data_IF_519136981959
#
_entry.id   IF_519136981959
#
_cell.length_a   1.000
_cell.length_b   1.000
_cell.length_c   1.000
_cell.angle_alpha   90.00
_cell.angle_beta   90.00
_cell.angle_gamma   90.00
#
_symmetry.space_group_name_H-M   'P 1'
#
loop_
_entity.id
_entity.type
_entity.pdbx_description
1 polymer ?
#
# COMPACT_ATOMS: atom_id res chain seq x y z
N UNK A 1 -78.46 24.41 25.31
CA UNK A 1 -78.39 25.90 25.42
C UNK A 1 -78.89 26.37 24.58
N UNK A 2 -80.27 27.19 25.77
CA UNK A 2 -80.18 28.39 25.79
C UNK A 2 -80.33 29.71 24.46
N UNK A 3 -81.91 30.20 24.13
CA UNK A 3 -82.63 30.91 24.77
C UNK A 3 -83.84 31.14 23.99
N UNK A 4 -84.97 30.85 24.09
CA UNK A 4 -86.14 31.25 25.26
C UNK A 4 -86.15 32.76 24.71
N UNK A 5 -87.42 33.18 24.71
CA UNK A 5 -88.14 34.06 24.82
C UNK A 5 -88.97 34.66 23.44
N UNK A 6 -90.71 34.64 23.86
CA UNK A 6 -91.37 35.65 24.48
C UNK A 6 -91.92 36.63 23.53
N UNK A 7 -93.34 36.83 24.07
CA UNK A 7 -94.30 37.02 24.28
C UNK A 7 -95.43 38.19 24.10
N UNK A 8 -96.85 37.73 24.15
CA UNK A 8 -98.06 38.63 24.60
C UNK A 8 -98.28 39.89 23.92
N UNK A 9 -100.00 39.60 22.78
CA UNK A 9 -100.72 39.95 22.75
C UNK A 9 -101.16 41.21 24.26
N UNK A 10 -102.53 41.91 24.16
CA UNK A 10 -103.59 41.95 22.93
C UNK A 10 -103.78 43.29 23.22
N UNK A 11 -104.92 43.98 22.69
CA UNK A 11 -105.56 45.28 23.31
C UNK A 11 -104.94 46.02 22.76
N UNK A 12 -105.72 47.20 21.91
CA UNK A 12 -106.44 48.42 22.34
C UNK A 12 -107.59 49.13 21.51
N UNK A 13 -108.43 48.60 21.97
CA UNK A 13 -110.15 49.98 21.38
C UNK A 13 -110.26 50.63 20.36
N UNK A 14 -111.77 49.58 19.90
CA UNK A 14 -112.34 50.44 18.64
C UNK A 14 -112.38 51.89 19.43
N UNK A 15 -111.91 52.69 18.13
CA UNK A 15 -112.46 54.09 18.22
C UNK A 15 -113.23 54.39 16.95
N UNK A 16 -114.15 55.07 17.63
CA UNK A 16 -115.55 55.24 16.13
C UNK A 16 -114.78 56.47 15.55
N UNK A 17 -114.52 56.73 14.57
CA UNK A 17 -114.04 58.32 13.87
C UNK A 17 -115.24 58.74 13.52
N UNK A 18 -115.71 59.81 13.93
CA UNK A 18 -116.58 59.97 13.35
C UNK A 18 -115.77 60.84 11.73
N UNK A 19 -116.69 61.01 10.78
CA UNK A 19 -115.94 60.80 9.33
C UNK A 19 -116.40 62.32 9.12
N UNK A 20 -115.42 63.33 9.15
CA UNK A 20 -114.98 64.52 8.80
C UNK A 20 -115.31 64.65 7.51
N UNK A 21 -116.17 65.44 6.64
CA UNK A 21 -115.82 65.59 5.56
C UNK A 21 -114.57 66.41 5.42
N UNK A 22 -113.88 65.72 4.40
CA UNK A 22 -112.70 65.70 3.79
C UNK A 22 -112.33 67.58 3.30
N UNK A 23 -112.66 68.37 4.55
CA UNK A 23 -111.17 69.15 4.30
C UNK A 23 -110.37 69.48 2.94
N UNK A 24 -110.15 69.70 1.86
CA UNK A 24 -109.14 70.16 1.04
C UNK A 24 -107.50 69.95 1.32
N UNK A 25 -107.81 69.93 2.51
CA UNK A 25 -106.61 69.78 2.87
C UNK A 25 -105.62 68.56 3.58
N UNK A 26 -106.96 68.05 3.81
CA UNK A 26 -106.15 66.24 4.04
C UNK A 26 -106.37 65.71 2.35
N UNK A 27 -106.82 65.70 1.74
CA UNK A 27 -106.78 65.40 0.85
C UNK A 27 -105.15 65.56 -0.23
N UNK A 28 -104.31 66.41 0.08
CA UNK A 28 -103.04 66.51 0.16
C UNK A 28 -102.20 65.61 1.16
N UNK A 29 -102.32 65.57 2.34
CA UNK A 29 -101.43 64.54 2.95
C UNK A 29 -101.85 63.37 2.43
N UNK A 30 -102.98 62.91 1.97
CA UNK A 30 -102.97 61.46 1.53
C UNK A 30 -101.87 61.33 0.01
N UNK A 31 -101.94 62.54 -0.20
CA UNK A 31 -101.23 62.40 -1.27
C UNK A 31 -99.92 62.40 -1.44
N UNK A 32 -99.04 63.45 -0.86
CA UNK A 32 -98.11 63.80 -0.11
C UNK A 32 -97.53 61.91 0.68
N UNK A 33 -98.14 61.63 1.54
CA UNK A 33 -98.34 59.94 1.88
C UNK A 33 -97.90 58.66 1.10
N UNK A 34 -98.94 58.89 -0.20
CA UNK A 34 -99.26 57.73 -0.97
C UNK A 34 -97.75 58.10 -2.27
N UNK A 35 -97.28 59.45 -2.35
CA UNK A 35 -96.09 59.90 -3.26
C UNK A 35 -94.76 59.12 -2.29
N UNK A 36 -94.57 59.22 -1.33
CA UNK A 36 -93.53 58.85 -0.67
C UNK A 36 -93.90 57.32 -0.07
N UNK A 37 -94.43 56.45 -0.03
CA UNK A 37 -94.92 55.09 -0.42
C UNK A 37 -94.49 54.66 -1.73
N UNK A 38 -94.59 55.47 -2.91
CA UNK A 38 -94.82 54.94 -3.80
C UNK A 38 -93.11 54.96 -4.19
N UNK A 39 -92.36 56.00 -4.00
CA UNK A 39 -90.66 56.41 -4.05
C UNK A 39 -90.23 55.09 -3.21
N UNK A 40 -91.07 54.97 -1.72
CA UNK A 40 -90.15 54.28 -1.26
C UNK A 40 -90.06 52.84 -1.65
N UNK A 41 -91.22 52.25 -2.27
CA UNK A 41 -91.24 50.65 -2.98
C UNK A 41 -90.60 51.06 -4.39
N UNK A 42 -90.29 52.41 -5.30
CA UNK A 42 -89.79 51.92 -6.25
C UNK A 42 -87.90 52.46 -6.02
N UNK A 43 -87.91 52.90 -5.14
CA UNK A 43 -86.54 52.73 -4.72
C UNK A 43 -86.07 51.45 -4.15
N UNK A 44 -86.64 50.86 -3.15
CA UNK A 44 -86.79 49.06 -2.88
C UNK A 44 -86.27 48.09 -4.60
N UNK A 45 -87.23 48.62 -5.16
CA UNK A 45 -87.59 47.59 -6.35
C UNK A 45 -86.19 47.65 -7.47
N UNK A 46 -85.32 49.15 -6.99
CA UNK A 46 -84.64 49.40 -7.80
C UNK A 46 -83.59 48.58 -7.42
N UNK A 47 -83.11 48.84 -5.72
CA UNK A 47 -82.04 48.12 -5.20
C UNK A 47 -82.00 46.77 -5.08
N UNK A 48 -83.43 46.11 -5.35
CA UNK A 48 -83.29 44.59 -5.33
C UNK A 48 -82.86 44.12 -7.04
N UNK A 49 -83.14 45.02 -8.03
CA UNK A 49 -82.60 45.01 -8.95
C UNK A 49 -81.74 45.18 -9.20
N UNK A 50 -80.54 46.06 -8.50
CA UNK A 50 -79.94 46.05 -8.23
C UNK A 50 -78.71 45.47 -8.17
N UNK A 51 -79.02 44.91 -6.53
CA UNK A 51 -78.28 43.75 -5.69
C UNK A 51 -78.12 42.67 -6.10
N UNK A 52 -79.78 42.24 -7.05
CA UNK A 52 -79.63 40.75 -8.11
C UNK A 52 -78.51 40.62 -9.27
N UNK A 53 -78.32 41.91 -9.80
CA UNK A 53 -76.95 41.79 -10.76
C UNK A 53 -76.01 41.78 -10.28
N UNK A 54 -75.71 42.17 -9.08
CA UNK A 54 -74.43 42.33 -8.17
C UNK A 54 -74.14 41.11 -7.56
N UNK A 55 -75.37 39.82 -7.50
CA UNK A 55 -75.22 38.65 -7.04
C UNK A 55 -74.64 38.02 -7.58
N UNK A 56 -75.41 37.83 -9.55
CA UNK A 56 -75.01 36.88 -10.03
C UNK A 56 -73.29 37.08 -10.50
N UNK A 57 -73.29 38.30 -10.81
CA UNK A 57 -71.83 38.16 -10.90
C UNK A 57 -70.97 37.88 -9.96
N UNK A 58 -71.16 38.12 -8.70
CA UNK A 58 -70.42 37.76 -7.31
C UNK A 58 -70.32 35.92 -7.65
N UNK A 59 -71.35 35.04 -7.62
CA UNK A 59 -71.27 34.20 -8.42
C UNK A 59 -70.53 33.24 -9.13
N UNK A 60 -70.76 33.78 -10.61
CA UNK A 60 -70.02 33.93 -11.62
C UNK A 60 -68.39 33.55 -11.31
N UNK A 61 -68.00 34.91 -10.49
CA UNK A 61 -66.53 35.24 -9.97
C UNK A 61 -66.20 33.96 -9.66
N UNK A 62 -66.75 33.77 -8.34
CA UNK A 62 -66.43 32.74 -7.21
C UNK A 62 -66.48 31.17 -8.43
N UNK A 63 -67.05 30.97 -8.86
CA UNK A 63 -67.14 29.84 -10.04
C UNK A 63 -65.81 30.28 -10.95
N UNK A 64 -65.39 30.99 -11.53
CA UNK A 64 -63.98 31.13 -12.26
C UNK A 64 -62.86 31.07 -11.43
N UNK A 65 -63.05 31.29 -10.17
CA UNK A 65 -61.57 31.63 -9.18
C UNK A 65 -61.96 30.42 -8.68
N UNK A 66 -62.80 29.75 -8.45
CA UNK A 66 -62.36 27.91 -8.31
C UNK A 66 -62.00 27.08 -9.10
N UNK A 67 -62.40 26.94 -10.68
CA UNK A 67 -62.13 26.84 -11.89
C UNK A 67 -60.40 27.19 -11.69
N UNK A 68 -60.12 28.23 -11.97
CA UNK A 68 -58.69 28.85 -11.64
C UNK A 68 -57.56 27.75 -10.60
N UNK A 69 -58.50 27.85 -9.68
CA UNK A 69 -57.36 26.98 -8.59
C UNK A 69 -56.93 25.82 -8.10
N UNK A 70 -58.52 25.20 -9.42
CA UNK A 70 -58.33 23.85 -9.84
C UNK A 70 -57.09 23.65 -10.66
N UNK A 71 -57.28 24.51 -11.85
CA UNK A 71 -56.24 24.35 -12.77
C UNK A 71 -55.10 24.45 -12.50
N UNK A 72 -54.09 25.48 -11.42
CA UNK A 72 -53.29 25.63 -10.50
C UNK A 72 -52.60 24.42 -9.73
N UNK A 73 -53.87 23.80 -8.95
CA UNK A 73 -53.45 22.67 -8.30
C UNK A 73 -53.19 21.40 -9.44
N UNK A 74 -53.67 21.23 -10.52
CA UNK A 74 -53.81 20.13 -11.85
C UNK A 74 -52.45 20.69 -12.09
N UNK A 75 -51.74 22.09 -12.19
CA UNK A 75 -50.52 22.09 -12.80
C UNK A 75 -49.46 22.19 -11.36
N UNK A 76 -49.35 22.44 -10.47
CA UNK A 76 -48.73 21.94 -9.26
C UNK A 76 -48.80 20.43 -9.03
N UNK A 77 -49.52 19.66 -9.38
CA UNK A 77 -49.62 17.99 -8.91
C UNK A 77 -48.46 17.63 -10.83
N UNK A 78 -49.34 18.05 -11.80
CA UNK A 78 -48.37 17.74 -12.79
C UNK A 78 -47.15 18.39 -12.94
N UNK A 79 -46.44 19.47 -12.19
CA UNK A 79 -45.19 19.79 -11.99
C UNK A 79 -44.39 18.79 -10.90
N UNK A 80 -44.71 18.09 -9.73
CA UNK A 80 -44.42 17.64 -8.82
C UNK A 80 -44.34 16.06 -9.20
N UNK A 81 -45.13 15.63 -10.25
CA UNK A 81 -44.84 14.27 -10.58
C UNK A 81 -43.78 14.24 -11.57
N UNK A 82 -43.65 15.38 -12.45
CA UNK A 82 -42.31 15.60 -13.50
C UNK A 82 -41.56 15.46 -12.27
N UNK A 83 -40.77 16.11 -11.22
CA UNK A 83 -40.14 16.20 -10.39
C UNK A 83 -39.92 14.94 -9.53
N UNK A 84 -40.56 14.42 -9.81
CA UNK A 84 -40.30 13.09 -8.84
C UNK A 84 -39.82 11.96 -10.53
N UNK A 85 -40.11 11.75 -11.19
CA UNK A 85 -39.68 10.97 -12.21
C UNK A 85 -38.20 11.98 -12.62
N UNK A 86 -38.03 13.02 -12.52
CA UNK A 86 -37.04 13.56 -12.39
C UNK A 86 -35.75 12.80 -11.41
N UNK A 87 -36.34 13.02 -9.93
CA UNK A 87 -35.28 12.68 -9.19
C UNK A 87 -35.07 10.89 -9.09
N UNK A 88 -35.99 10.57 -9.64
CA UNK A 88 -36.12 8.73 -9.87
C UNK A 88 -35.18 8.21 -11.03
N UNK A 89 -34.71 9.59 -11.74
CA UNK A 89 -33.77 9.24 -12.71
C UNK A 89 -32.62 9.08 -12.57
N UNK A 90 -32.61 10.62 -12.01
CA UNK A 90 -31.18 11.11 -10.89
C UNK A 90 -30.74 9.81 -10.25
N UNK A 91 -31.98 9.47 -9.08
CA UNK A 91 -31.48 8.79 -8.21
C UNK A 91 -30.54 6.95 -9.15
N UNK A 92 -31.41 6.42 -10.30
CA UNK A 92 -31.24 5.14 -11.32
C UNK A 92 -29.79 5.36 -11.46
N UNK A 93 -29.04 7.08 -11.95
CA UNK A 93 -28.08 6.92 -12.22
C UNK A 93 -27.11 7.27 -11.37
N UNK A 94 -27.42 7.83 -10.24
CA UNK A 94 -26.21 7.49 -9.03
C UNK A 94 -25.58 6.11 -8.60
N UNK A 95 -26.72 5.24 -8.13
CA UNK A 95 -26.89 3.81 -8.21
C UNK A 95 -26.14 3.07 -9.42
N UNK A 96 -26.54 3.07 -10.30
CA UNK A 96 -25.59 2.85 -11.50
C UNK A 96 -24.35 3.04 -11.77
N UNK A 97 -23.84 4.32 -11.41
CA UNK A 97 -22.74 4.89 -10.85
C UNK A 97 -21.94 4.60 -10.03
N UNK A 98 -22.50 4.45 -9.13
CA UNK A 98 -22.37 3.36 -7.46
C UNK A 98 -21.79 1.89 -7.88
N UNK A 99 -22.33 1.47 -8.60
CA UNK A 99 -22.78 -0.10 -8.95
C UNK A 99 -21.02 -0.05 -9.74
N UNK A 100 -21.40 0.61 -10.80
CA UNK A 100 -19.82 1.02 -11.79
C UNK A 100 -18.39 0.99 -11.03
N UNK A 101 -18.37 2.22 -10.14
CA UNK A 101 -17.49 2.22 -9.42
C UNK A 101 -17.33 0.96 -8.19
N UNK A 102 -18.29 0.77 -7.81
CA UNK A 102 -17.59 -0.93 -6.81
C UNK A 102 -17.28 -2.25 -7.97
N UNK A 103 -17.69 -1.89 -8.93
CA UNK A 103 -16.64 -2.93 -10.20
C UNK A 103 -15.72 -2.93 -10.57
N UNK A 104 -15.19 -1.45 -10.66
CA UNK A 104 -14.13 -1.34 -11.00
C UNK A 104 -12.94 -1.39 -9.81
N UNK A 105 -13.19 -0.71 -8.73
CA UNK A 105 -12.49 -0.87 -7.62
C UNK A 105 -12.10 -2.56 -7.20
N UNK A 106 -12.69 -3.37 -7.55
CA UNK A 106 -13.57 -5.33 -7.01
C UNK A 106 -12.54 -5.38 -8.19
N UNK A 107 -12.70 -4.74 -9.46
CA UNK A 107 -11.40 -5.47 -10.53
C UNK A 107 -10.03 -5.34 -10.02
N UNK A 108 -9.98 -4.42 -9.92
CA UNK A 108 -8.70 -3.09 -9.35
C UNK A 108 -7.80 -4.35 -8.26
N UNK A 109 -8.83 -4.64 -7.63
CA UNK A 109 -8.37 -5.37 -6.44
C UNK A 109 -7.94 -6.72 -6.78
N UNK A 110 -8.40 -7.26 -7.37
CA UNK A 110 -8.17 -8.64 -8.25
C UNK A 110 -6.98 -8.55 -9.31
N UNK A 111 -6.72 -7.48 -10.23
CA UNK A 111 -5.35 -7.10 -10.15
C UNK A 111 -4.23 -7.32 -9.72
N UNK A 112 -4.56 -6.44 -8.72
CA UNK A 112 -3.40 -5.97 -7.40
C UNK A 112 -2.71 -7.29 -6.78
N UNK A 113 -4.27 -8.33 -6.35
CA UNK A 113 -3.60 -9.33 -5.93
C UNK A 113 -2.94 -10.37 -6.90
N UNK A 114 -3.75 -10.96 -7.52
CA UNK A 114 -3.04 -11.33 -8.73
C UNK A 114 -1.37 -11.10 -9.41
N UNK A 115 -0.90 -9.94 -9.35
CA UNK A 115 -0.07 -8.99 -9.20
C UNK A 115 0.96 -9.57 -8.01
N UNK A 116 0.67 -9.64 -6.33
CA UNK A 116 1.26 -9.74 -5.46
C UNK A 116 1.23 -10.92 -5.05
N UNK A 117 0.48 -12.26 -5.90
CA UNK A 117 0.76 -13.40 -6.12
C UNK A 117 2.07 -13.70 -6.98
N UNK A 118 1.85 -13.43 -8.21
CA UNK A 118 2.88 -12.59 -8.84
C UNK A 118 4.47 -12.55 -8.66
N UNK A 119 4.17 -12.08 -7.63
CA UNK A 119 5.33 -11.17 -7.20
C UNK A 119 6.19 -12.17 -6.13
N UNK A 120 5.35 -12.93 -4.80
CA UNK A 120 5.40 -14.00 -3.68
C UNK A 120 5.84 -14.85 -4.55
N UNK A 121 5.73 -15.78 -5.48
CA UNK A 121 5.77 -16.72 -6.72
C UNK A 121 7.19 -16.20 -7.15
N UNK A 122 7.86 -15.42 -7.82
CA UNK A 122 9.00 -15.10 -7.93
C UNK A 122 10.24 -14.94 -6.68
N UNK A 123 9.74 -14.01 -6.01
CA UNK A 123 10.73 -14.71 -4.15
C UNK A 123 10.90 -15.73 -4.24
N UNK A 124 9.75 -16.46 -3.71
CA UNK A 124 10.16 -18.15 -3.83
C UNK A 124 11.17 -18.91 -4.57
N UNK A 125 10.53 -18.48 -5.79
CA UNK A 125 11.84 -19.09 -6.96
C UNK A 125 13.18 -18.65 -6.84
N UNK A 126 13.52 -17.42 -6.28
CA UNK A 126 14.30 -16.86 -5.87
C UNK A 126 15.11 -17.27 -4.84
N UNK A 127 14.26 -17.42 -3.95
CA UNK A 127 15.09 -18.17 -2.60
C UNK A 127 15.44 -19.64 -3.10
N UNK A 128 14.57 -19.81 -3.28
CA UNK A 128 14.93 -21.76 -3.66
C UNK A 128 16.12 -21.74 -4.66
N UNK A 129 16.30 -20.84 -5.39
CA UNK A 129 17.73 -20.78 -6.50
C UNK A 129 19.05 -20.26 -5.26
N UNK A 130 18.77 -19.57 -4.65
CA UNK A 130 19.47 -19.03 -3.28
C UNK A 130 20.20 -19.77 -2.75
N UNK A 131 19.00 -20.53 -1.84
CA UNK A 131 19.51 -21.73 -1.35
C UNK A 131 20.15 -23.21 -1.72
N UNK A 132 19.78 -23.46 -3.30
CA UNK A 132 20.55 -24.18 -4.19
C UNK A 132 22.25 -23.97 -4.70
N UNK A 133 22.18 -22.53 -4.95
CA UNK A 133 23.45 -21.95 -4.91
C UNK A 133 23.83 -22.40 -3.48
N UNK A 134 23.92 -21.52 -2.31
CA UNK A 134 24.66 -21.97 -1.13
C UNK A 134 24.57 -23.52 -0.62
N UNK A 135 24.19 -24.15 -1.02
CA UNK A 135 24.07 -25.46 -1.16
C UNK A 135 25.23 -26.71 -1.68
N UNK A 136 25.29 -25.92 -3.44
CA UNK A 136 26.51 -26.14 -4.12
C UNK A 136 27.54 -25.36 -3.71
N UNK A 137 27.93 -23.85 -3.40
CA UNK A 137 28.94 -23.29 -2.92
C UNK A 137 29.36 -24.05 -1.71
N UNK A 138 28.85 -24.66 -0.55
CA UNK A 138 29.45 -25.35 0.69
C UNK A 138 30.07 -26.55 0.21
N UNK A 139 29.21 -27.33 -0.78
CA UNK A 139 29.56 -28.81 -1.45
C UNK A 139 31.02 -28.99 -1.59
N UNK A 140 30.84 -27.55 -3.03
CA UNK A 140 32.28 -27.36 -3.45
C UNK A 140 33.27 -26.74 -2.48
N UNK A 141 33.33 -26.00 -1.79
CA UNK A 141 34.33 -25.38 -0.33
C UNK A 141 34.53 -27.27 0.36
N UNK A 142 33.98 -27.89 0.80
CA UNK A 142 34.06 -29.15 1.50
C UNK A 142 35.08 -30.02 0.57
N UNK A 143 34.57 -30.45 -0.59
CA UNK A 143 35.45 -30.60 -1.15
C UNK A 143 36.78 -30.39 -1.65
N UNK A 144 36.76 -28.74 -1.62
CA UNK A 144 38.22 -27.90 -2.16
C UNK A 144 39.10 -28.10 -0.75
N UNK A 145 38.38 -28.28 0.65
CA UNK A 145 38.95 -27.93 2.06
C UNK A 145 39.48 -29.88 1.93
N UNK A 146 38.63 -30.86 1.56
CA UNK A 146 39.35 -31.94 1.17
C UNK A 146 40.91 -32.50 0.49
N UNK A 147 40.68 -32.13 -0.59
CA UNK A 147 41.55 -31.50 -1.80
C UNK A 147 42.65 -30.96 -0.82
N UNK A 148 42.80 -30.10 -0.09
CA UNK A 148 44.25 -29.47 0.30
C UNK A 148 44.53 -30.25 1.44
N UNK A 149 43.72 -30.94 2.21
CA UNK A 149 44.12 -31.57 3.55
C UNK A 149 44.97 -33.20 2.64
N UNK A 150 44.10 -33.43 1.72
CA UNK A 150 45.28 -34.24 0.95
C UNK A 150 46.27 -34.02 0.59
N UNK A 151 46.58 -33.04 -0.21
CA UNK A 151 48.01 -32.27 -0.55
C UNK A 151 48.43 -32.25 0.63
N UNK A 152 48.22 -31.74 1.21
CA UNK A 152 48.99 -31.11 2.89
C UNK A 152 49.41 -32.83 3.39
N UNK A 153 48.47 -33.54 3.38
CA UNK A 153 49.22 -35.15 3.98
C UNK A 153 49.77 -35.69 3.04
N UNK A 154 50.24 -35.83 1.74
CA UNK A 154 51.20 -35.83 0.90
C UNK A 154 52.20 -35.30 0.64
N UNK A 155 52.27 -34.30 0.71
CA UNK A 155 53.78 -32.95 1.79
C UNK A 155 54.13 -33.48 2.64
N UNK A 156 53.63 -33.83 3.93
CA UNK A 156 54.29 -34.10 5.08
C UNK A 156 54.68 -35.66 5.24
N UNK A 157 53.64 -36.97 4.30
CA UNK A 157 54.37 -38.17 4.09
C UNK A 157 55.34 -38.22 3.15
N UNK A 158 55.66 -37.35 2.19
CA UNK A 158 57.12 -37.07 1.15
C UNK A 158 58.24 -36.70 2.33
N UNK A 159 57.45 -35.66 3.19
CA UNK A 159 58.71 -35.26 4.27
C UNK A 159 58.82 -35.87 4.97
N UNK A 160 58.17 -37.25 5.80
CA UNK A 160 58.20 -37.92 6.56
C UNK A 160 59.60 -38.96 5.86
N UNK A 161 58.97 -39.54 4.85
CA UNK A 161 59.63 -40.54 4.02
C UNK A 161 61.31 -39.90 3.65
N UNK A 162 61.54 -38.53 3.03
CA UNK A 162 62.97 -38.15 3.35
C UNK A 162 63.71 -38.23 4.75
N UNK A 163 63.46 -37.65 5.76
CA UNK A 163 63.48 -37.82 6.72
C UNK A 163 64.37 -39.27 7.32
N UNK A 164 63.29 -40.14 6.90
CA UNK A 164 63.37 -41.42 7.19
C UNK A 164 64.89 -41.92 6.61
N UNK A 165 64.96 -41.26 5.46
CA UNK A 165 65.57 -42.11 4.70
C UNK A 165 67.39 -41.43 5.09
N UNK A 166 67.09 -40.01 5.45
CA UNK A 166 68.29 -39.42 6.21
C UNK A 166 68.65 -40.17 7.36
N UNK A 167 67.65 -40.34 8.30
CA UNK A 167 68.30 -41.03 9.52
C UNK A 167 68.95 -42.64 9.15
N UNK A 168 68.28 -43.59 8.06
CA UNK A 168 68.56 -44.46 7.65
C UNK A 168 70.27 -44.31 7.09
N UNK A 169 70.23 -43.27 5.98
CA UNK A 169 72.05 -42.60 5.63
C UNK A 169 72.74 -42.85 6.54
N UNK A 170 72.49 -42.30 7.76
CA UNK A 170 72.95 -42.37 8.91
C UNK A 170 74.34 -41.26 8.65
N UNK A 171 73.57 -40.11 8.09
CA UNK A 171 74.60 -38.80 7.25
C UNK A 171 75.30 -38.30 8.47
N UNK A 172 76.40 -38.19 8.25
CA UNK A 172 77.10 -37.57 9.65
C UNK A 172 78.47 -36.72 9.11
N UNK A 173 77.79 -35.65 9.56
CA UNK A 173 79.40 -34.37 9.30
C UNK A 173 81.00 -35.02 10.03
N UNK A 174 81.67 -35.09 9.32
CA UNK A 174 83.08 -35.24 10.11
C UNK A 174 83.18 -34.04 10.51
N UNK A 175 84.67 -33.37 11.43
CA UNK A 175 84.80 -32.21 11.94
C UNK A 175 85.14 -31.08 11.18
N UNK A 176 84.40 -30.34 11.11
CA UNK A 176 85.17 -29.44 10.67
C UNK A 176 86.36 -28.58 10.63
N UNK A 177 87.00 -28.57 9.18
CA UNK A 177 88.22 -28.12 9.42
C UNK A 177 87.84 -26.78 8.98
N UNK A 178 88.56 -25.58 9.55
CA UNK A 178 88.77 -24.29 9.51
C UNK A 178 90.40 -24.09 8.26
N UNK A 179 89.56 -23.46 7.18
CA UNK A 179 90.50 -22.91 6.48
C UNK A 179 91.04 -21.21 6.87
N UNK A 180 91.96 -21.02 5.86
CA UNK A 180 92.41 -19.75 5.52
C UNK A 180 91.15 -18.68 5.39
N UNK A 181 91.08 -17.43 6.64
CA UNK A 181 90.26 -16.28 6.58
C UNK A 181 90.60 -15.72 4.77
N UNK A 182 88.99 -16.01 3.79
CA UNK A 182 89.04 -15.24 3.07
C UNK A 182 88.91 -13.55 2.69
N UNK A 183 88.45 -13.55 4.12
CA UNK A 183 88.33 -12.01 4.49
C UNK A 183 88.79 -11.56 5.94
N UNK A 184 88.58 -9.83 6.40
CA UNK A 184 88.65 -9.61 7.86
C UNK A 184 87.40 -9.90 8.09
N UNK A 185 87.43 -10.69 8.91
CA UNK A 185 86.19 -11.52 9.84
C UNK A 185 85.63 -12.69 9.33
N UNK A 186 86.33 -13.34 8.19
CA UNK A 186 85.45 -14.44 7.09
C UNK A 186 85.80 -15.57 6.99
N UNK A 187 85.97 -16.63 7.97
CA UNK A 187 86.65 -18.27 8.23
C UNK A 187 85.96 -19.31 6.76
N UNK A 188 86.49 -19.52 5.78
CA UNK A 188 85.77 -20.58 5.55
C UNK A 188 85.99 -21.98 5.81
N UNK A 189 85.50 -22.76 6.20
CA UNK A 189 84.99 -24.25 6.55
C UNK A 189 85.37 -25.33 5.59
N UNK A 190 85.46 -26.57 6.37
CA UNK A 190 85.61 -27.38 5.55
C UNK A 190 85.00 -28.54 5.94
N UNK A 191 84.10 -29.41 5.54
CA UNK A 191 83.98 -30.72 6.25
C UNK A 191 83.88 -31.63 5.38
N UNK A 192 83.87 -32.82 5.69
CA UNK A 192 83.41 -33.96 4.62
C UNK A 192 82.43 -34.83 5.18
N UNK A 193 81.31 -35.03 4.55
CA UNK A 193 79.79 -35.72 4.61
C UNK A 193 80.56 -37.31 4.54
N UNK A 194 80.60 -38.25 5.88
CA UNK A 194 80.79 -38.99 6.28
C UNK A 194 79.17 -40.13 5.32
N UNK A 195 79.72 -40.91 5.33
CA UNK A 195 78.69 -41.84 4.08
C UNK A 195 78.64 -43.03 4.83
N UNK A 196 77.50 -43.70 5.79
CA UNK A 196 77.39 -44.99 5.98
C UNK A 196 76.22 -45.72 5.28
N UNK A 197 76.10 -45.38 3.93
CA UNK A 197 75.12 -46.04 3.36
C UNK A 197 75.72 -46.21 1.75
N UNK A 198 74.86 -47.01 0.86
CA UNK A 198 75.63 -47.46 -0.06
C UNK A 198 75.88 -46.30 -1.92
N UNK A 199 76.35 -46.73 -2.62
CA UNK A 199 76.62 -45.84 -3.98
C UNK A 199 75.65 -45.49 -4.72
N UNK A 200 74.24 -45.38 -4.29
CA UNK A 200 72.80 -45.09 -5.68
C UNK A 200 72.39 -43.66 -4.88
N UNK A 201 73.01 -43.53 -3.56
CA UNK A 201 72.71 -41.97 -3.46
C UNK A 201 72.98 -40.23 -3.87
N UNK A 202 71.95 -39.48 -4.59
CA UNK A 202 72.87 -37.83 -4.65
C UNK A 202 73.56 -37.28 -3.61
N UNK A 203 74.46 -37.68 -3.36
CA UNK A 203 75.70 -37.27 -2.57
C UNK A 203 75.70 -35.75 -2.28
N UNK A 204 75.44 -34.46 -3.65
CA UNK A 204 75.33 -33.01 -3.70
C UNK A 204 74.08 -32.99 -2.74
N UNK A 205 72.88 -33.49 -3.31
CA UNK A 205 71.39 -33.01 -2.46
C UNK A 205 71.82 -33.39 -0.86
N UNK A 206 72.12 -34.39 -0.51
CA UNK A 206 72.71 -34.32 0.88
C UNK A 206 73.75 -33.48 1.23
N UNK A 207 74.43 -32.82 0.89
CA UNK A 207 75.32 -32.29 1.38
C UNK A 207 74.65 -30.88 1.62
N UNK A 208 74.07 -30.50 0.73
CA UNK A 208 73.30 -29.15 0.82
C UNK A 208 72.17 -29.03 1.65
N UNK A 209 71.31 -30.26 1.96
CA UNK A 209 70.43 -30.38 2.90
C UNK A 209 70.55 -30.80 4.48
N UNK A 210 72.09 -31.12 4.26
CA UNK A 210 72.31 -31.92 5.77
C UNK A 210 72.89 -30.74 6.24
N UNK A 211 72.42 -30.12 7.74
CA UNK A 211 73.22 -28.70 8.05
C UNK A 211 74.13 -29.52 8.92
N UNK A 212 75.36 -28.68 8.99
CA UNK A 212 76.85 -28.93 9.91
C UNK A 212 76.50 -27.49 11.04
N UNK A 213 77.00 -28.08 12.29
CA UNK A 213 77.50 -27.41 13.21
C UNK A 213 78.36 -26.73 13.33
N UNK A 214 78.65 -25.11 13.53
CA UNK A 214 79.60 -24.68 12.72
C UNK A 214 79.74 -23.67 14.69
N UNK A 215 80.64 -23.83 15.87
CA UNK A 215 80.46 -23.06 16.30
C UNK A 215 78.74 -22.89 17.62
N UNK A 216 78.57 -23.94 17.58
CA UNK A 216 76.96 -24.25 17.94
C UNK A 216 75.56 -23.67 16.96
N UNK A 217 75.97 -23.21 15.72
CA UNK A 217 74.93 -22.47 14.88
C UNK A 217 74.88 -23.87 14.11
N UNK A 218 73.61 -24.15 13.92
CA UNK A 218 73.33 -24.94 12.63
C UNK A 218 73.46 -24.34 11.10
N UNK A 219 74.44 -24.39 10.53
CA UNK A 219 74.08 -24.17 9.05
C UNK A 219 74.61 -24.84 8.01
N UNK A 220 74.01 -24.70 6.63
CA UNK A 220 73.76 -25.39 5.22
C UNK A 220 74.83 -25.24 4.66
N UNK A 221 75.13 -26.10 3.48
CA UNK A 221 76.39 -25.92 3.17
C UNK A 221 76.00 -24.71 1.86
N UNK A 222 77.06 -23.92 2.01
CA UNK A 222 76.86 -23.01 0.32
C UNK A 222 77.42 -23.74 -0.96
N UNK A 223 78.34 -24.67 -0.86
CA UNK A 223 78.72 -25.07 -2.51
C UNK A 223 78.98 -26.54 -1.94
N UNK A 224 78.57 -27.69 -2.87
CA UNK A 224 78.89 -28.63 -2.59
C UNK A 224 79.57 -29.65 -3.89
N UNK A 225 80.77 -30.02 -3.62
CA UNK A 225 81.66 -30.95 -4.41
C UNK A 225 82.01 -32.68 -4.44
N UNK A 226 81.60 -32.90 -5.23
CA UNK A 226 82.37 -34.52 -5.17
C UNK A 226 84.04 -34.59 -5.36
N UNK A 227 84.65 -35.13 -4.47
CA UNK A 227 85.95 -35.68 -4.60
C UNK A 227 86.20 -36.72 -5.40
N UNK A 228 86.85 -36.80 -6.61
CA UNK A 228 87.02 -37.94 -7.41
C UNK A 228 88.21 -38.79 -6.77
N UNK A 229 89.01 -38.28 -5.87
CA UNK A 229 89.84 -39.44 -5.28
C UNK A 229 89.40 -39.85 -4.23
N UNK A 230 89.07 -41.10 -3.99
CA UNK A 230 89.19 -41.85 -2.53
C UNK A 230 88.01 -40.87 -1.74
N UNK A 231 86.10 -42.20 -2.04
CA UNK A 231 85.49 -42.65 -1.12
C UNK A 231 84.45 -41.10 -0.66
N UNK A 232 84.88 -39.89 -0.57
CA UNK A 232 84.58 -38.87 0.37
C UNK A 232 84.31 -37.88 -0.24
N UNK A 233 83.53 -36.96 -0.02
CA UNK A 233 82.90 -35.20 -0.69
C UNK A 233 83.82 -34.38 0.45
N UNK A 234 84.12 -33.36 -0.32
CA UNK A 234 84.75 -31.94 0.68
C UNK A 234 83.97 -30.62 0.18
N UNK A 235 84.33 -29.96 1.16
CA UNK A 235 82.84 -28.73 1.04
C UNK A 235 83.94 -27.51 1.27
N UNK A 236 83.32 -26.10 0.68
CA UNK A 236 84.10 -24.59 1.87
C UNK A 236 82.83 -24.21 1.73
N UNK A 237 82.52 -23.30 3.19
CA UNK A 237 81.60 -22.30 3.86
C UNK A 237 82.21 -20.78 3.37
N UNK A 238 81.49 -19.84 3.33
CA UNK A 238 81.61 -18.47 3.61
C UNK A 238 81.09 -18.23 4.79
N UNK A 239 81.68 -17.20 5.48
CA UNK A 239 80.91 -16.76 6.30
C UNK A 239 80.77 -15.15 7.05
#
# INVERSE_FOLDING_TARGET
>A
MISDRKDEDPLLRAKQHTVSKPSVTKLHLIVIVAAILVYDLGWRSFWDRASGCQNQNLAQYETEVNLRKAEEMQRELAWEGLMNDKRARENTRETQWEISQQERELAWEREMDDKRAKERAREAEWELAQQERERLAKVAWERQKKDQREKERAREAQWKISQQERERLSLSWGPPIAQSCISHGVKSYRAQLLDAASYSYNKIVACMETPITIHGVPRNASRCERQVNVSAAAFSFAL
#
